data_IF_640144524658
#
_entry.id   IF_640144524658
#
_cell.length_a   1.000
_cell.length_b   1.000
_cell.length_c   1.000
_cell.angle_alpha   90.00
_cell.angle_beta   90.00
_cell.angle_gamma   90.00
#
_symmetry.space_group_name_H-M   'P 1'
#
loop_
_entity.id
_entity.type
_entity.pdbx_description
1 polymer ?
#
# COMPACT_ATOMS: atom_id res chain seq x y z
N UNK A 1 0.65 16.34 -15.27
CA UNK A 1 -0.84 15.83 -15.15
C UNK A 1 -0.53 14.63 -14.33
N UNK A 2 -1.65 14.37 -13.20
CA UNK A 2 -1.29 13.63 -12.11
C UNK A 2 -2.93 13.02 -12.27
N UNK A 3 -3.33 11.69 -12.22
CA UNK A 3 -3.98 10.92 -11.75
C UNK A 3 -4.21 10.18 -10.81
N UNK A 4 -4.96 10.09 -10.00
CA UNK A 4 -4.73 9.47 -8.85
C UNK A 4 -6.02 8.08 -8.53
N UNK A 5 -5.59 7.26 -8.19
CA UNK A 5 -6.93 5.87 -8.11
C UNK A 5 -6.24 5.97 -6.60
N UNK A 6 -7.65 6.22 -5.76
CA UNK A 6 -7.96 5.73 -4.76
C UNK A 6 -9.19 4.63 -4.52
N UNK A 7 -8.36 3.68 -3.24
CA UNK A 7 -9.26 2.85 -2.87
C UNK A 7 -9.78 2.40 -1.22
N UNK A 8 -10.73 2.16 -1.39
CA UNK A 8 -10.77 1.74 0.14
C UNK A 8 -11.90 0.13 0.70
N UNK A 9 -12.31 -0.17 1.42
CA UNK A 9 -12.85 -1.29 1.74
C UNK A 9 -14.53 -0.86 1.25
N UNK A 10 -14.79 0.74 2.34
CA UNK A 10 -15.88 0.84 2.15
C UNK A 10 -15.80 2.65 2.18
N UNK A 11 -17.04 3.00 2.05
CA UNK A 11 -17.77 4.94 1.81
C UNK A 11 -17.24 4.93 3.34
N UNK A 12 -16.94 4.47 4.50
CA UNK A 12 -17.43 4.97 6.16
C UNK A 12 -15.41 5.69 6.31
N UNK A 13 -14.83 4.20 5.56
CA UNK A 13 -13.11 4.66 5.71
C UNK A 13 -12.63 5.46 4.94
N UNK A 14 -13.64 6.55 3.79
CA UNK A 14 -12.91 7.26 3.06
C UNK A 14 -12.38 8.64 3.73
N UNK A 15 -10.54 8.55 3.35
CA UNK A 15 -10.35 9.75 3.76
C UNK A 15 -9.63 10.89 2.36
N UNK A 16 -9.83 12.51 2.84
CA UNK A 16 -9.16 13.19 1.87
C UNK A 16 -9.66 13.04 0.68
N UNK A 17 -10.75 12.80 0.22
CA UNK A 17 -11.28 12.92 -1.06
C UNK A 17 -11.12 13.97 -1.89
N UNK A 18 -11.58 14.98 -1.03
CA UNK A 18 -11.72 16.17 -2.29
C UNK A 18 -9.91 17.14 -2.13
N UNK A 19 -9.05 16.41 -1.18
CA UNK A 19 -7.92 16.77 -1.40
C UNK A 19 -6.91 16.20 -3.01
N UNK A 20 -7.44 14.79 -2.39
CA UNK A 20 -6.92 14.29 -3.70
C UNK A 20 -7.81 14.56 -5.46
N UNK A 21 -9.40 15.30 -5.02
CA UNK A 21 -9.42 16.29 -6.49
C UNK A 21 -9.01 16.98 -6.46
N UNK A 22 -8.88 17.83 -5.49
CA UNK A 22 -8.03 19.32 -5.90
C UNK A 22 -6.64 18.98 -6.36
N UNK A 23 -5.88 18.19 -5.58
CA UNK A 23 -4.68 17.48 -6.29
C UNK A 23 -4.27 17.00 -8.06
N UNK A 24 -5.43 16.37 -7.97
CA UNK A 24 -5.23 15.89 -9.66
C UNK A 24 -6.24 16.29 -10.79
N UNK A 25 -5.66 15.57 -11.83
CA UNK A 25 -6.26 16.06 -13.13
C UNK A 25 -7.42 15.17 -13.37
N UNK A 26 -7.29 13.69 -12.60
CA UNK A 26 -8.22 12.81 -12.64
C UNK A 26 -8.15 11.86 -11.35
N UNK A 27 -9.22 11.82 -10.96
CA UNK A 27 -9.82 10.79 -9.69
C UNK A 27 -10.13 9.57 -9.88
N UNK A 28 -9.57 7.95 -9.77
CA UNK A 28 -10.50 7.22 -9.89
C UNK A 28 -10.60 6.60 -8.29
N UNK A 29 -11.94 6.37 -8.57
CA UNK A 29 -12.61 6.10 -7.06
C UNK A 29 -12.86 4.43 -6.70
N UNK A 30 -12.17 3.87 -6.09
CA UNK A 30 -12.58 2.44 -5.78
C UNK A 30 -12.95 1.71 -4.41
N UNK A 31 -13.79 0.90 -4.66
CA UNK A 31 -13.91 0.20 -3.12
C UNK A 31 -14.60 -1.09 -3.36
N UNK A 32 -14.28 -1.95 -2.40
CA UNK A 32 -14.52 -3.31 -2.41
C UNK A 32 -15.85 -3.67 -2.87
N UNK A 33 -16.66 -3.01 -1.58
CA UNK A 33 -18.03 -3.27 -1.53
C UNK A 33 -19.13 -2.55 -2.32
N UNK A 34 -18.22 -1.76 -3.32
CA UNK A 34 -19.35 -1.06 -4.45
C UNK A 34 -20.07 -0.29 -3.50
N UNK A 35 -19.99 0.47 -2.05
CA UNK A 35 -20.59 1.44 -1.41
C UNK A 35 -19.67 3.12 -2.13
N UNK A 36 -18.94 2.93 -2.75
CA UNK A 36 -18.29 4.17 -3.31
C UNK A 36 -17.42 3.95 -3.98
N UNK A 37 -17.75 4.88 -5.29
CA UNK A 37 -17.11 5.01 -6.40
C UNK A 37 -17.60 3.70 -7.05
N UNK A 38 -16.96 2.75 -7.88
CA UNK A 38 -17.02 1.85 -8.91
C UNK A 38 -16.13 0.37 -7.96
N UNK A 39 -16.92 -0.31 -7.80
CA UNK A 39 -16.80 -1.73 -7.36
C UNK A 39 -15.44 -2.60 -8.13
N UNK A 40 -14.37 -2.61 -7.23
CA UNK A 40 -13.44 -3.04 -7.85
C UNK A 40 -11.79 -2.85 -7.33
N UNK A 41 -11.23 -3.60 -7.48
CA UNK A 41 -9.47 -3.32 -7.42
C UNK A 41 -8.59 -1.50 -8.00
N UNK A 42 -7.87 -0.99 -7.25
CA UNK A 42 -7.24 -0.11 -8.15
C UNK A 42 -6.09 -0.25 -9.22
N UNK A 43 -5.79 -1.91 -9.13
CA UNK A 43 -5.01 -2.60 -10.06
C UNK A 43 -6.15 -2.49 -11.74
N UNK A 44 -7.44 -2.45 -11.25
CA UNK A 44 -8.19 -2.78 -12.20
C UNK A 44 -8.46 -1.61 -12.97
N UNK A 45 -8.69 -0.05 -12.42
CA UNK A 45 -8.69 0.98 -12.80
C UNK A 45 -7.17 1.63 -13.33
N UNK A 46 -6.56 1.21 -12.94
CA UNK A 46 -5.05 1.24 -13.45
C UNK A 46 -4.94 0.55 -14.79
N UNK A 47 -5.06 -0.64 -14.77
CA UNK A 47 -4.87 -1.13 -16.60
C UNK A 47 -5.92 -0.88 -17.63
N UNK A 48 -7.29 -0.59 -16.94
CA UNK A 48 -8.36 0.21 -17.91
C UNK A 48 -7.83 1.83 -18.34
N UNK A 49 -7.15 2.78 -17.32
CA UNK A 49 -6.27 3.89 -17.70
C UNK A 49 -5.11 3.51 -18.98
N UNK A 50 -4.39 2.69 -18.37
CA UNK A 50 -3.27 2.13 -19.46
C UNK A 50 -3.56 1.79 -20.73
N UNK A 51 -5.18 0.89 -20.49
CA UNK A 51 -5.03 0.35 -21.73
C UNK A 51 -5.98 1.38 -22.84
N UNK A 52 -6.72 2.45 -22.23
CA UNK A 52 -7.55 3.52 -23.04
C UNK A 52 -6.54 4.35 -23.65
N UNK A 53 -5.05 4.27 -23.60
CA UNK A 53 -4.04 5.05 -24.23
C UNK A 53 -3.64 6.20 -23.33
N UNK A 54 -3.87 6.27 -22.29
CA UNK A 54 -3.39 7.05 -20.89
C UNK A 54 -1.51 6.38 -20.89
N UNK A 55 -0.65 7.27 -21.32
CA UNK A 55 0.53 7.20 -20.77
C UNK A 55 1.19 7.97 -19.10
N UNK A 56 1.82 7.03 -18.98
CA UNK A 56 2.60 7.30 -17.69
C UNK A 56 4.55 7.24 -17.37
N UNK A 57 4.70 8.24 -17.02
CA UNK A 57 6.03 7.85 -17.33
C UNK A 57 6.56 7.73 -15.28
N UNK A 58 5.65 7.22 -14.83
CA UNK A 58 5.72 6.60 -13.11
C UNK A 58 4.54 6.84 -12.62
N UNK A 59 4.43 5.50 -11.75
CA UNK A 59 3.51 4.88 -10.77
C UNK A 59 4.08 5.23 -9.71
N UNK A 60 3.33 5.79 -8.62
CA UNK A 60 3.56 5.65 -7.52
C UNK A 60 2.51 4.87 -6.43
N UNK A 61 2.98 3.74 -5.92
CA UNK A 61 1.87 2.95 -5.12
C UNK A 61 2.27 2.99 -3.30
N UNK A 62 1.73 3.35 -2.86
CA UNK A 62 1.47 3.74 -1.46
C UNK A 62 0.03 2.83 -0.69
N UNK A 63 0.16 1.60 -0.04
CA UNK A 63 -0.92 1.12 0.44
C UNK A 63 -0.29 -0.11 1.12
N UNK A 64 -1.47 -1.67 1.04
CA UNK A 64 -1.08 -2.94 1.56
C UNK A 64 -0.08 -3.80 0.52
N UNK A 65 0.72 -4.40 1.20
CA UNK A 65 1.76 -5.12 0.51
C UNK A 65 1.30 -5.50 -0.78
N UNK A 66 0.53 -6.36 -0.37
CA UNK A 66 -0.28 -7.29 -1.80
C UNK A 66 -0.89 -6.31 -2.55
N UNK A 67 -1.26 -5.09 -2.48
CA UNK A 67 -2.18 -4.02 -3.26
C UNK A 67 -0.42 -3.58 -4.06
N UNK A 68 0.41 -3.22 -3.55
CA UNK A 68 1.35 -2.63 -4.12
C UNK A 68 2.88 -3.97 -4.99
N UNK A 69 2.17 -5.21 -4.39
CA UNK A 69 2.84 -6.13 -5.55
C UNK A 69 2.35 -6.56 -6.59
N UNK A 70 0.44 -6.24 -6.59
CA UNK A 70 0.34 -6.60 -8.20
C UNK A 70 -0.17 -5.12 -8.93
N UNK A 71 0.49 -4.16 -8.47
CA UNK A 71 0.58 -2.76 -9.12
C UNK A 71 2.13 -2.70 -9.67
N UNK A 72 3.02 -3.46 -9.09
CA UNK A 72 4.20 -3.68 -9.82
C UNK A 72 4.49 -4.65 -11.00
N UNK A 73 3.48 -5.87 -10.57
CA UNK A 73 4.02 -6.82 -11.33
C UNK A 73 2.94 -6.39 -12.81
N UNK A 74 1.63 -5.34 -12.43
CA UNK A 74 0.98 -4.57 -13.55
C UNK A 74 1.89 -3.70 -14.33
N UNK A 75 2.37 -3.15 -14.13
CA UNK A 75 3.27 -1.91 -14.13
C UNK A 75 4.34 -2.47 -15.56
N UNK A 76 5.08 -3.59 -14.39
CA UNK A 76 6.03 -4.50 -15.09
C UNK A 76 6.09 -4.75 -16.82
N UNK A 77 4.53 -5.49 -16.73
CA UNK A 77 4.24 -5.55 -18.35
C UNK A 77 3.88 -4.41 -19.06
N UNK A 78 3.67 -3.41 -18.52
CA UNK A 78 3.48 -1.95 -19.68
C UNK A 78 5.17 -1.29 -19.88
N UNK A 79 6.29 -1.69 -19.13
CA UNK A 79 7.50 -0.95 -18.89
C UNK A 79 7.29 0.46 -18.30
N UNK A 80 6.59 0.28 -17.27
CA UNK A 80 6.38 1.76 -16.67
C UNK A 80 6.81 1.93 -14.91
N UNK A 81 7.91 2.78 -15.10
CA UNK A 81 8.79 2.89 -13.59
C UNK A 81 7.44 2.71 -12.42
N UNK A 82 8.43 2.38 -11.49
CA UNK A 82 7.09 2.67 -10.47
C UNK A 82 8.16 1.95 -9.32
N UNK A 83 7.55 2.93 -8.52
CA UNK A 83 8.17 3.30 -6.97
C UNK A 83 6.74 3.05 -5.89
N UNK A 84 7.00 2.84 -4.92
CA UNK A 84 6.78 1.63 -3.80
C UNK A 84 6.86 2.81 -2.83
N UNK A 85 6.15 3.04 -1.82
CA UNK A 85 6.38 3.93 -0.37
C UNK A 85 6.18 2.74 0.53
N UNK A 86 7.04 1.30 1.31
CA UNK A 86 7.15 0.29 2.02
C UNK A 86 7.15 1.11 3.48
N UNK A 87 5.96 -0.27 4.07
CA UNK A 87 5.38 0.18 5.57
C UNK A 87 5.73 -0.69 6.54
N UNK A 88 6.73 -1.15 6.50
CA UNK A 88 7.38 -2.14 7.61
C UNK A 88 7.36 -1.54 8.99
N UNK A 89 7.22 -2.02 9.90
CA UNK A 89 7.41 -1.53 11.28
C UNK A 89 9.09 -0.77 11.17
N UNK A 90 8.98 0.21 11.55
CA UNK A 90 10.42 0.67 11.90
C UNK A 90 9.74 1.16 13.95
N UNK A 91 11.33 0.45 14.39
CA UNK A 91 11.19 0.66 15.97
C UNK A 91 11.57 1.84 16.13
N UNK A 92 13.77 2.05 15.65
CA UNK A 92 14.34 3.02 16.50
C UNK A 92 14.19 3.70 15.17
N UNK A 93 14.29 4.04 13.67
CA UNK A 93 15.02 4.58 12.62
C UNK A 93 15.89 4.99 12.36
N UNK A 94 16.89 4.46 13.06
CA UNK A 94 18.37 4.44 12.86
C UNK A 94 18.72 3.63 11.94
N UNK A 95 18.16 2.47 11.31
CA UNK A 95 18.81 1.57 10.75
C UNK A 95 19.46 0.65 12.06
N UNK A 96 19.80 0.38 13.05
CA UNK A 96 20.38 -0.66 13.64
C UNK A 96 20.01 -1.62 14.02
N UNK A 97 18.68 -1.66 14.53
CA UNK A 97 17.58 -2.52 15.06
C UNK A 97 17.01 -3.29 13.65
N UNK A 98 17.53 -3.54 12.93
CA UNK A 98 16.55 -4.44 11.45
C UNK A 98 15.59 -4.70 11.47
N UNK A 99 14.52 -4.11 12.36
CA UNK A 99 13.35 -4.19 12.12
C UNK A 99 12.51 -4.19 10.82
N UNK A 100 12.89 -3.22 9.98
CA UNK A 100 12.77 -2.61 8.96
C UNK A 100 12.98 -3.20 7.16
N UNK A 101 13.87 -4.02 7.77
CA UNK A 101 14.79 -4.64 6.65
C UNK A 101 13.87 -5.28 5.46
N UNK A 102 14.47 -5.47 4.13
CA UNK A 102 13.48 -5.59 3.24
C UNK A 102 14.34 -6.18 2.10
N UNK A 103 14.32 -6.69 1.13
CA UNK A 103 15.13 -7.37 0.12
C UNK A 103 14.74 -6.13 -0.85
N UNK A 104 15.69 -5.80 -2.08
CA UNK A 104 15.18 -4.83 -2.53
C UNK A 104 16.44 -4.78 -3.77
N UNK A 105 16.74 -5.47 -5.05
CA UNK A 105 17.10 -5.75 -5.85
C UNK A 105 18.48 -6.89 -5.72
N UNK A 106 18.16 -7.92 -4.39
CA UNK A 106 19.05 -8.69 -3.70
C UNK A 106 19.57 -8.67 -3.06
N UNK A 107 19.25 -7.21 -2.47
CA UNK A 107 19.94 -6.79 -1.24
C UNK A 107 19.38 -6.44 -0.03
N UNK A 108 20.19 -6.31 0.91
CA UNK A 108 19.44 -6.08 2.17
C UNK A 108 19.08 -4.49 2.68
N UNK A 109 18.08 -3.80 2.28
CA UNK A 109 18.32 -2.42 3.09
C UNK A 109 16.98 -2.17 3.77
N UNK A 110 16.90 -1.17 4.59
CA UNK A 110 16.18 -0.62 5.69
C UNK A 110 15.22 0.87 5.30
N UNK A 111 14.21 0.31 5.07
CA UNK A 111 13.10 1.54 5.15
C UNK A 111 13.61 2.44 5.77
N UNK A 112 13.95 2.60 7.06
CA UNK A 112 14.18 3.72 7.38
C UNK A 112 15.04 4.31 7.23
N UNK A 113 16.16 3.76 6.59
CA UNK A 113 17.39 4.67 6.14
C UNK A 113 17.57 4.79 4.67
N UNK A 114 17.01 3.95 4.05
CA UNK A 114 16.87 3.75 2.86
C UNK A 114 16.05 4.33 1.82
N UNK A 115 15.08 4.06 2.75
CA UNK A 115 13.59 4.14 1.74
C UNK A 115 13.08 6.01 2.59
N UNK A 116 11.55 5.29 2.53
CA UNK A 116 11.11 4.28 2.81
C UNK A 116 10.77 3.83 1.27
N UNK A 117 11.19 4.48 -0.21
CA UNK A 117 10.90 4.64 -1.42
C UNK A 117 11.74 4.27 -2.18
N UNK A 118 11.06 2.73 -2.50
CA UNK A 118 11.63 1.81 -3.47
C UNK A 118 11.18 2.31 -4.98
N UNK A 119 12.44 1.37 -5.92
CA UNK A 119 12.39 0.67 -7.12
C UNK A 119 10.92 -0.43 -6.94
N UNK A 120 10.00 -0.71 -7.20
CA UNK A 120 8.69 -1.40 -7.04
C UNK A 120 8.90 -2.78 -7.50
N UNK A 121 9.68 -2.43 -8.28
CA UNK A 121 9.99 -3.60 -9.64
C UNK A 121 11.15 -4.56 -8.69
N UNK A 122 12.23 -4.17 -8.11
CA UNK A 122 13.35 -4.40 -7.58
C UNK A 122 13.07 -5.23 -6.17
N UNK A 123 11.63 -4.72 -5.26
CA UNK A 123 11.40 -5.09 -4.01
C UNK A 123 10.74 -6.70 -3.95
N UNK A 124 11.25 -7.63 -3.06
CA UNK A 124 10.97 -9.00 -2.80
C UNK A 124 9.86 -9.08 -1.67
N UNK A 125 8.81 -8.76 -2.68
CA UNK A 125 7.46 -8.67 -1.93
C UNK A 125 6.98 -9.69 -1.08
N UNK A 126 7.24 -10.89 -1.46
CA UNK A 126 6.98 -12.35 -0.79
C UNK A 126 7.64 -12.35 0.69
N UNK A 127 9.09 -12.36 0.52
CA UNK A 127 10.43 -11.84 1.85
C UNK A 127 9.33 -10.46 2.70
N UNK A 128 8.97 -9.44 2.09
CA UNK A 128 8.39 -8.34 3.01
C UNK A 128 6.95 -9.03 3.45
N UNK A 129 6.12 -9.73 3.22
CA UNK A 129 4.64 -10.28 3.52
C UNK A 129 5.31 -11.11 3.99
N UNK A 130 6.17 -12.07 4.30
CA UNK A 130 6.56 -13.38 5.04
C UNK A 130 6.34 -12.60 6.74
N UNK A 131 7.73 -11.57 6.55
CA UNK A 131 8.26 -10.81 7.88
C UNK A 131 6.97 -10.09 8.49
N UNK A 132 6.20 -9.55 7.62
CA UNK A 132 4.96 -9.08 8.43
C UNK A 132 4.25 -9.24 8.80
N UNK A 133 4.26 -11.04 8.73
CA UNK A 133 3.22 -11.62 9.15
C UNK A 133 3.72 -12.53 10.62
N UNK A 134 5.24 -12.31 11.01
CA UNK A 134 5.98 -12.73 11.81
C UNK A 134 4.98 -12.44 13.40
N UNK A 135 4.27 -11.12 13.48
CA UNK A 135 3.97 -11.32 14.94
C UNK A 135 1.74 -11.05 14.67
N UNK A 136 1.64 -11.55 13.61
CA UNK A 136 0.26 -11.68 13.49
C UNK A 136 -0.79 -12.39 14.73
N UNK A 137 -0.50 -13.22 15.12
CA UNK A 137 -0.92 -14.04 15.81
C UNK A 137 -0.81 -13.34 17.33
N UNK A 138 0.07 -12.90 17.54
CA UNK A 138 0.07 -12.13 18.85
C UNK A 138 -0.70 -10.49 19.11
N UNK A 139 -0.47 -10.08 17.41
CA UNK A 139 -1.22 -8.69 17.59
C UNK A 139 -2.72 -9.34 17.83
N UNK A 140 -3.46 -9.92 17.15
CA UNK A 140 -4.52 -10.57 17.16
C UNK A 140 -4.52 -10.81 18.13
N UNK A 141 -4.17 -11.53 19.37
CA UNK A 141 -4.21 -11.65 20.88
C UNK A 141 -4.40 -10.25 21.98
N UNK A 142 -3.62 -9.53 21.37
CA UNK A 142 -3.47 -8.56 22.03
C UNK A 142 -4.59 -7.84 22.14
N UNK A 143 -5.08 -7.56 21.03
CA UNK A 143 -6.29 -6.93 20.41
C UNK A 143 -7.46 -7.20 21.04
N UNK A 144 -7.31 -8.43 21.02
CA UNK A 144 -8.82 -9.77 21.57
C UNK A 144 -8.88 -9.13 23.25
N UNK A 145 -7.84 -8.77 24.12
CA UNK A 145 -7.71 -8.70 25.11
C UNK A 145 -7.69 -7.21 25.29
N UNK A 146 -7.65 -6.21 24.29
CA UNK A 146 -7.53 -5.04 24.87
C UNK A 146 -9.00 -4.65 24.83
N UNK A 147 -9.64 -5.30 23.57
CA UNK A 147 -11.56 -5.13 23.47
C UNK A 147 -12.10 -5.64 24.76
N UNK A 148 -11.72 -6.70 25.20
CA UNK A 148 -12.07 -7.12 26.18
C UNK A 148 -12.22 -6.02 27.99
N UNK A 149 -10.73 -5.75 27.59
CA UNK A 149 -10.80 -4.74 28.65
C UNK A 149 -11.77 -3.29 28.83
N UNK A 150 -12.13 -2.63 27.81
CA UNK A 150 -13.01 -1.77 27.52
C UNK A 150 -13.89 -1.84 27.40
N UNK A 151 -14.66 -3.66 27.55
CA UNK A 151 -16.03 -4.11 27.69
C UNK A 151 -16.02 -4.46 29.24
N UNK A 152 -15.46 -3.84 29.48
CA UNK A 152 -15.72 -4.51 31.19
C UNK A 152 -15.83 -3.38 32.32
N UNK A 153 -15.37 -1.97 31.13
CA UNK A 153 -15.75 -0.53 31.91
C UNK A 153 -16.92 -0.10 32.05
N UNK A 154 -17.80 -1.27 30.75
CA UNK A 154 -19.22 -0.38 30.67
C UNK A 154 -20.33 -1.24 31.44
N UNK A 155 -19.97 -2.04 32.86
CA UNK A 155 -20.55 -2.15 33.67
C UNK A 155 -20.63 -1.80 35.32
#
# INVERSE_FOLDING_TARGET
MVHSIIGFRSQDLVILEKEFEAASTLVKKMSDDGTWGTKGLVTDALRQLIESGEQYDQVIAIGPLIMMKFVCKLTKEFNIKTVVSMNPIMIDGTGMCGGCRLTVGGETKFACVDGPDFDGHLVDFDVAMQRGATYRDFEAHAREEACNLFAKEVQ
#
